data_IF_168706732580
#
_entry.id   IF_168706732580
#
_cell.length_a   1.000
_cell.length_b   1.000
_cell.length_c   1.000
_cell.angle_alpha   90.00
_cell.angle_beta   90.00
_cell.angle_gamma   90.00
#
_symmetry.space_group_name_H-M   'P 1'
#
loop_
_entity.id
_entity.type
_entity.pdbx_description
1 polymer ?
#
# COMPACT_ATOMS: atom_id res chain seq x y z
N UNK A 1 14.11 42.33 -16.92
CA UNK A 1 14.01 41.01 -17.01
C UNK A 1 12.89 40.37 -16.33
N UNK A 2 11.89 39.33 -16.84
CA UNK A 2 11.20 38.80 -16.11
C UNK A 2 11.64 37.19 -15.02
N UNK A 3 11.57 37.51 -13.89
CA UNK A 3 12.17 35.91 -13.52
C UNK A 3 11.47 34.64 -14.05
N UNK A 4 12.46 33.54 -14.25
CA UNK A 4 11.28 32.30 -14.40
C UNK A 4 10.98 31.90 -13.46
N UNK A 5 9.63 31.56 -14.12
CA UNK A 5 8.03 30.85 -13.36
C UNK A 5 8.97 29.35 -12.70
N UNK A 6 8.66 29.71 -11.34
CA UNK A 6 8.76 28.30 -10.86
C UNK A 6 7.51 27.48 -11.51
N UNK A 7 8.04 26.11 -11.98
CA UNK A 7 7.38 24.98 -12.75
C UNK A 7 6.50 24.93 -10.77
N UNK A 8 5.12 25.06 -11.15
CA UNK A 8 4.69 24.53 -10.40
C UNK A 8 4.62 22.95 -10.11
N UNK A 9 4.05 22.43 -8.48
CA UNK A 9 4.25 20.90 -8.07
C UNK A 9 3.62 20.41 -9.13
N UNK A 10 3.56 19.39 -9.60
CA UNK A 10 3.32 18.07 -10.95
C UNK A 10 2.00 17.59 -10.24
N UNK A 11 0.98 17.63 -11.44
CA UNK A 11 -0.22 17.51 -10.97
C UNK A 11 -0.68 15.75 -10.59
N UNK A 12 -1.19 15.47 -9.28
CA UNK A 12 -1.05 14.36 -8.78
C UNK A 12 -1.38 13.54 -10.06
N UNK A 13 -0.27 12.37 -10.18
CA UNK A 13 -0.70 11.54 -10.89
C UNK A 13 -1.64 10.76 -10.48
N UNK A 14 -2.84 10.62 -11.66
CA UNK A 14 -4.20 9.65 -11.50
C UNK A 14 -3.53 8.03 -11.67
N UNK A 15 -4.24 7.29 -11.12
CA UNK A 15 -4.27 5.80 -11.12
C UNK A 15 -4.93 5.16 -12.56
N UNK A 16 -4.47 4.15 -13.61
CA UNK A 16 -3.15 3.25 -12.89
C UNK A 16 -1.79 4.23 -13.08
N UNK A 17 -1.41 5.40 -13.83
CA UNK A 17 -0.25 5.30 -13.60
C UNK A 17 0.32 5.81 -12.45
N UNK A 18 -0.19 6.33 -11.26
CA UNK A 18 0.43 6.49 -9.90
C UNK A 18 0.96 4.76 -9.75
N UNK A 19 0.57 3.90 -9.75
CA UNK A 19 0.81 2.46 -9.17
C UNK A 19 2.13 2.10 -10.07
N UNK A 20 2.28 2.19 -11.56
CA UNK A 20 3.35 1.91 -12.26
C UNK A 20 4.48 3.14 -11.80
N UNK A 21 3.82 4.42 -11.75
CA UNK A 21 5.49 5.19 -10.99
C UNK A 21 5.58 4.54 -9.94
N UNK A 22 5.14 4.32 -8.71
CA UNK A 22 5.29 4.17 -7.50
C UNK A 22 6.51 2.46 -7.66
N UNK A 23 5.91 1.80 -8.26
CA UNK A 23 6.66 0.45 -8.50
C UNK A 23 8.18 1.12 -9.88
N UNK A 24 8.26 2.22 -10.26
CA UNK A 24 9.53 2.41 -10.70
C UNK A 24 10.59 3.26 -10.08
N UNK A 25 9.51 3.90 -8.95
CA UNK A 25 10.09 4.84 -8.01
C UNK A 25 10.84 4.20 -6.86
N UNK A 26 10.73 3.10 -6.45
CA UNK A 26 11.27 2.32 -5.97
C UNK A 26 12.51 1.47 -6.36
N UNK A 27 12.64 1.52 -7.62
CA UNK A 27 14.09 1.43 -8.57
C UNK A 27 14.53 2.63 -9.09
N UNK A 28 14.81 3.62 -8.54
CA UNK A 28 15.56 4.68 -8.94
C UNK A 28 16.97 4.69 -9.22
N UNK A 29 17.40 3.56 -8.68
CA UNK A 29 19.03 2.58 -8.88
C UNK A 29 18.87 1.86 -10.00
N UNK A 30 17.85 1.92 -10.76
CA UNK A 30 18.03 0.97 -12.12
C UNK A 30 17.58 1.86 -13.15
N UNK A 31 18.64 1.78 -14.40
CA UNK A 31 19.10 2.76 -15.05
C UNK A 31 17.82 2.50 -16.29
N UNK A 32 17.64 3.07 -17.64
CA UNK A 32 16.30 3.22 -18.35
C UNK A 32 16.48 1.58 -19.13
N UNK A 33 18.21 1.34 -19.08
CA UNK A 33 18.54 -0.12 -19.72
C UNK A 33 17.59 -1.61 -19.25
N UNK A 34 17.40 -1.10 -18.60
CA UNK A 34 17.02 -1.91 -17.46
C UNK A 34 14.93 -2.56 -17.55
N UNK A 35 14.86 -1.29 -17.95
CA UNK A 35 13.00 -1.16 -18.27
C UNK A 35 12.82 -0.78 -19.71
N UNK A 36 13.46 -0.94 -20.25
CA UNK A 36 13.29 -0.83 -22.25
C UNK A 36 12.55 -2.72 -22.51
N UNK A 37 12.75 -3.75 -21.80
CA UNK A 37 12.50 -5.00 -22.55
C UNK A 37 11.07 -4.78 -22.17
N UNK A 38 10.21 -3.95 -21.12
CA UNK A 38 8.72 -3.92 -20.68
C UNK A 38 8.60 -3.23 -21.19
N UNK A 39 8.97 -1.89 -21.28
CA UNK A 39 8.36 -0.43 -22.50
C UNK A 39 8.18 -0.82 -24.16
N UNK A 40 8.62 -2.24 -24.44
CA UNK A 40 8.46 -2.93 -25.57
C UNK A 40 7.27 -3.28 -25.75
N UNK A 41 6.84 -3.62 -24.65
CA UNK A 41 5.72 -4.72 -24.27
C UNK A 41 4.26 -3.91 -24.15
N UNK A 42 4.15 -2.25 -24.37
CA UNK A 42 3.84 -1.68 -23.96
C UNK A 42 2.92 -0.49 -25.32
N UNK A 43 1.65 -0.52 -25.40
CA UNK A 43 0.76 -0.29 -26.58
C UNK A 43 1.83 1.49 -27.39
N UNK A 44 1.50 1.97 -28.30
CA UNK A 44 2.47 3.22 -28.53
C UNK A 44 2.00 4.31 -28.15
N UNK A 45 0.95 5.07 -27.33
CA UNK A 45 0.42 5.81 -26.93
C UNK A 45 0.82 5.56 -25.35
N UNK A 46 0.67 4.56 -24.69
CA UNK A 46 1.10 4.49 -23.61
C UNK A 46 2.83 4.71 -23.10
N UNK A 47 3.43 3.95 -24.26
CA UNK A 47 4.70 4.05 -24.45
C UNK A 47 5.06 5.29 -24.05
N UNK A 48 4.82 6.55 -25.30
CA UNK A 48 5.09 7.51 -24.88
C UNK A 48 5.01 8.58 -23.99
N UNK A 49 3.94 8.02 -23.17
CA UNK A 49 3.39 8.50 -21.65
C UNK A 49 4.77 7.76 -20.75
N UNK A 50 5.06 6.72 -20.98
CA UNK A 50 5.92 5.97 -20.16
C UNK A 50 6.83 6.66 -20.15
N UNK A 51 8.12 6.81 -21.47
CA UNK A 51 9.11 7.43 -21.62
C UNK A 51 9.19 8.97 -20.92
N UNK A 52 7.99 10.21 -21.25
CA UNK A 52 8.09 11.16 -21.00
C UNK A 52 8.28 10.86 -19.35
N UNK A 53 7.43 10.47 -18.56
CA UNK A 53 8.03 10.03 -17.32
C UNK A 53 8.99 9.33 -16.71
N UNK A 54 9.39 8.62 -17.30
CA UNK A 54 11.03 8.42 -16.83
C UNK A 54 11.54 9.37 -17.06
N UNK A 55 11.83 10.40 -17.91
CA UNK A 55 12.80 11.44 -17.93
C UNK A 55 12.38 11.91 -17.58
N UNK A 56 11.05 12.97 -16.82
CA UNK A 56 10.72 13.43 -15.74
C UNK A 56 11.16 12.97 -14.30
N UNK A 57 11.23 11.87 -14.00
CA UNK A 57 11.67 10.92 -12.71
C UNK A 57 13.30 11.27 -12.74
N UNK A 58 14.10 11.18 -13.68
CA UNK A 58 15.65 11.28 -13.51
C UNK A 58 15.78 12.64 -13.07
N UNK A 59 14.60 13.64 -13.81
CA UNK A 59 14.74 14.91 -13.63
C UNK A 59 14.44 15.61 -12.02
N UNK A 60 13.73 15.16 -11.02
CA UNK A 60 13.03 15.10 -9.95
C UNK A 60 13.54 14.43 -8.89
N UNK A 61 14.00 13.11 -9.15
CA UNK A 61 14.35 12.24 -8.23
C UNK A 61 13.40 11.10 -7.54
N UNK A 62 13.46 10.27 -7.08
CA UNK A 62 12.30 9.32 -6.50
C UNK A 62 11.03 9.56 -5.57
N UNK A 63 11.63 11.11 -4.74
CA UNK A 63 10.63 11.17 -4.17
C UNK A 63 9.50 11.91 -4.39
N UNK A 64 9.07 12.72 -5.87
CA UNK A 64 7.87 13.21 -6.43
C UNK A 64 6.79 12.72 -6.74
N UNK A 65 6.69 11.10 -6.67
CA UNK A 65 5.99 10.55 -7.38
C UNK A 65 4.56 10.53 -6.66
N UNK A 66 4.41 10.15 -5.39
CA UNK A 66 3.16 10.28 -4.84
C UNK A 66 3.14 11.42 -3.94
N UNK A 67 2.04 12.11 -3.96
CA UNK A 67 1.69 13.30 -3.13
C UNK A 67 1.15 12.83 -1.36
N UNK A 68 2.48 13.18 -0.74
CA UNK A 68 2.66 12.89 0.61
C UNK A 68 1.37 11.99 1.50
N UNK A 69 1.47 11.54 2.24
CA UNK A 69 0.41 10.79 2.83
C UNK A 69 0.09 11.58 4.31
N UNK A 70 -1.08 12.27 4.40
CA UNK A 70 -1.33 13.40 5.56
C UNK A 70 -2.03 12.34 6.51
N UNK A 71 -1.95 12.97 7.61
CA UNK A 71 -2.74 12.63 8.86
C UNK A 71 -4.27 12.30 8.98
N UNK A 72 -4.97 13.75 8.03
CA UNK A 72 -6.19 13.32 7.55
C UNK A 72 -6.40 12.25 6.68
N UNK A 73 -5.80 11.80 5.66
CA UNK A 73 -5.59 10.30 5.07
C UNK A 73 -5.55 9.19 5.78
N UNK A 74 -4.68 9.54 6.91
CA UNK A 74 -4.47 7.83 7.79
C UNK A 74 -5.84 8.13 8.55
N UNK A 75 -6.30 9.33 9.36
CA UNK A 75 -7.64 9.11 9.78
C UNK A 75 -8.61 8.99 9.40
N UNK A 76 -9.23 8.97 8.37
CA UNK A 76 -10.10 8.58 7.04
C UNK A 76 -10.04 7.01 7.14
N UNK A 77 -8.43 6.96 6.85
CA UNK A 77 -8.32 5.02 7.05
C UNK A 77 -8.59 4.77 8.17
N UNK A 78 -8.41 4.70 8.63
CA UNK A 78 -8.57 3.97 10.50
C UNK A 78 -10.24 4.09 10.69
N UNK A 79 -11.06 5.38 10.44
CA UNK A 79 -12.26 5.43 10.75
C UNK A 79 -13.11 4.43 9.24
N UNK A 80 -12.84 4.23 8.39
CA UNK A 80 -13.15 3.54 7.68
C UNK A 80 -12.91 1.45 7.70
N UNK A 81 -11.90 1.50 8.56
CA UNK A 81 -11.80 -0.06 9.15
C UNK A 81 -12.46 -0.22 9.98
N UNK A 82 -12.85 0.83 11.05
CA UNK A 82 -13.62 1.01 12.16
C UNK A 82 -15.08 0.81 11.96
N UNK A 83 -15.67 2.01 11.68
CA UNK A 83 -17.00 2.11 11.39
C UNK A 83 -17.31 1.78 9.87
N UNK A 84 -16.56 1.74 8.37
CA UNK A 84 -17.01 1.17 7.54
C UNK A 84 -17.95 2.81 6.71
N UNK A 85 -17.29 3.90 6.69
CA UNK A 85 -17.94 5.01 6.05
C UNK A 85 -17.30 4.88 4.38
N UNK A 86 -18.84 4.98 3.70
CA UNK A 86 -18.23 4.59 1.86
C UNK A 86 -16.86 5.48 1.24
N UNK A 87 -16.91 6.90 1.96
CA UNK A 87 -15.42 7.76 1.16
C UNK A 87 -14.23 7.18 1.65
N UNK A 88 -14.41 6.28 2.43
CA UNK A 88 -13.11 5.80 3.22
C UNK A 88 -12.14 4.48 2.57
N UNK A 89 -12.47 4.11 1.22
CA UNK A 89 -11.97 3.34 1.10
C UNK A 89 -10.73 3.62 0.35
N UNK A 90 -11.15 4.56 -0.37
CA UNK A 90 -9.73 5.77 -1.18
C UNK A 90 -8.47 5.48 -0.24
N UNK A 91 -8.82 6.59 1.00
CA UNK A 91 -7.82 6.97 1.53
C UNK A 91 -6.97 5.73 2.70
N UNK A 92 -8.10 4.23 2.59
CA UNK A 92 -7.22 2.83 3.24
C UNK A 92 -6.05 2.49 1.83
N UNK A 93 -7.01 2.64 0.76
CA UNK A 93 -5.40 1.99 -0.34
C UNK A 93 -4.37 2.98 -0.06
N UNK A 94 -4.27 4.32 0.05
CA UNK A 94 -3.54 5.28 0.23
C UNK A 94 -2.56 4.83 1.17
N UNK A 95 -3.11 4.85 2.71
CA UNK A 95 -2.06 4.38 3.82
C UNK A 95 -1.89 2.89 3.52
N UNK A 96 -2.58 2.01 2.99
CA UNK A 96 -1.77 0.82 3.01
C UNK A 96 -0.67 0.58 1.86
N UNK A 97 -0.84 1.86 1.01
CA UNK A 97 0.87 1.79 -0.30
C UNK A 97 1.64 2.73 0.44
N UNK A 98 1.06 3.82 1.70
CA UNK A 98 2.60 4.07 2.33
C UNK A 98 3.16 2.78 3.39
N UNK A 99 2.12 2.19 3.87
CA UNK A 99 2.48 1.48 4.91
C UNK A 99 3.69 0.03 4.33
N UNK A 100 3.43 -0.29 2.92
CA UNK A 100 3.87 -1.02 2.28
C UNK A 100 5.14 -0.80 1.59
N UNK A 101 5.39 1.03 0.72
CA UNK A 101 6.41 1.55 0.70
C UNK A 101 7.42 1.58 2.20
N UNK A 102 7.10 1.98 3.23
CA UNK A 102 7.66 1.98 4.50
C UNK A 102 8.43 -0.04 5.00
N UNK A 103 7.66 -1.03 4.45
CA UNK A 103 8.03 -2.01 4.63
C UNK A 103 8.93 -2.79 3.94
N UNK A 104 8.88 -2.61 2.56
CA UNK A 104 9.47 -2.44 1.69
C UNK A 104 11.29 -2.31 1.55
N UNK A 105 11.02 -0.80 1.69
CA UNK A 105 12.51 -0.59 2.78
C UNK A 105 13.12 -1.04 3.53
N UNK A 106 12.34 -1.49 4.39
CA UNK A 106 12.95 -2.15 5.92
C UNK A 106 13.56 -3.40 5.13
N UNK A 107 13.47 -4.27 4.30
CA UNK A 107 13.32 -5.81 4.07
C UNK A 107 14.08 -5.67 2.69
N UNK A 108 14.54 -5.03 1.91
CA UNK A 108 15.22 -4.76 0.70
C UNK A 108 14.36 -6.01 -0.06
N UNK A 109 13.22 -6.20 0.25
CA UNK A 109 12.17 -7.04 -0.86
C UNK A 109 11.37 -6.50 -1.84
N UNK A 110 12.43 -5.86 -2.93
CA UNK A 110 12.54 -5.05 -4.02
C UNK A 110 11.48 -5.67 -5.31
N UNK A 111 10.95 -7.23 -5.24
CA UNK A 111 10.27 -7.86 -6.54
C UNK A 111 9.01 -7.58 -6.40
N UNK A 112 8.31 -7.07 -5.20
CA UNK A 112 7.38 -7.08 -4.89
C UNK A 112 6.35 -5.68 -4.98
N UNK A 113 5.21 -5.26 -5.86
CA UNK A 113 4.63 -4.15 -5.84
C UNK A 113 3.18 -4.01 -5.23
N UNK A 114 2.59 -3.47 -4.61
CA UNK A 114 1.27 -2.63 -4.50
C UNK A 114 0.47 -2.11 -5.55
N UNK A 115 -0.20 -2.24 -6.04
CA UNK A 115 -1.74 -2.19 -7.01
C UNK A 115 -2.32 -1.51 -5.90
N UNK A 116 -2.79 0.17 -5.63
CA UNK A 116 -3.76 0.60 -5.82
C UNK A 116 -5.02 0.36 -5.95
N UNK A 117 -5.00 0.44 -7.69
CA UNK A 117 -5.81 -0.26 -8.73
C UNK A 117 -6.92 -1.17 -8.33
N UNK A 118 -6.16 -2.33 -8.02
CA UNK A 118 -6.55 -3.34 -7.38
C UNK A 118 -7.31 -3.53 -6.15
N UNK A 119 -6.64 -2.63 -5.11
CA UNK A 119 -6.52 -2.85 -3.84
C UNK A 119 -8.03 -1.94 -3.95
N UNK A 120 -8.40 -0.93 -4.31
CA UNK A 120 -9.85 0.18 -4.62
C UNK A 120 -11.15 -0.73 -5.49
N UNK A 121 -10.47 -1.68 -6.16
CA UNK A 121 -11.78 -2.14 -7.01
C UNK A 121 -12.27 -3.06 -5.79
N UNK A 122 -11.32 -4.26 -5.43
CA UNK A 122 -11.63 -4.93 -4.30
C UNK A 122 -12.47 -3.79 -3.09
N UNK A 123 -11.83 -3.40 -2.71
CA UNK A 123 -13.14 -2.41 -1.33
C UNK A 123 -13.98 -1.93 -2.41
N UNK A 124 -14.04 -1.25 -3.08
CA UNK A 124 -15.14 -0.73 -3.77
C UNK A 124 -16.05 -1.63 -3.86
N UNK A 125 -16.10 -3.25 -4.11
CA UNK A 125 -16.95 -3.96 -4.57
C UNK A 125 -17.23 -4.81 -2.95
N UNK A 126 -16.55 -4.47 -1.66
CA UNK A 126 -17.08 -4.79 -0.58
C UNK A 126 -18.64 -4.46 -0.03
N UNK A 127 -19.12 -5.55 -0.22
CA UNK A 127 -20.59 -4.91 0.68
C UNK A 127 -20.53 -5.46 2.10
N UNK A 128 -20.51 -4.45 3.15
CA UNK A 128 -20.56 -4.67 4.42
C UNK A 128 -21.96 -4.04 5.09
N UNK A 129 -22.45 -5.20 6.45
CA UNK A 129 -23.19 -4.31 6.82
C UNK A 129 -22.72 -2.98 7.79
N UNK A 130 -23.60 -2.04 7.72
CA UNK A 130 -23.01 -0.90 8.41
C UNK A 130 -23.12 -1.27 10.76
N UNK A 131 -23.58 -2.30 10.87
CA UNK A 131 -24.00 -2.46 11.90
C UNK A 131 -22.58 -3.61 12.75
N UNK A 132 -21.48 -3.49 11.58
CA UNK A 132 -20.90 -4.65 12.14
C UNK A 132 -19.94 -4.34 12.67
N UNK A 133 -19.02 -5.19 13.83
CA UNK A 133 -18.11 -4.65 14.68
C UNK A 133 -16.97 -4.51 14.23
N UNK A 134 -15.61 -3.41 14.81
CA UNK A 134 -14.84 -3.15 14.07
C UNK A 134 -13.19 -4.25 13.68
N UNK A 135 -13.94 -4.82 14.39
CA UNK A 135 -12.70 -6.26 14.46
C UNK A 135 -13.27 -7.78 13.06
N UNK A 136 -14.44 -7.58 13.18
CA UNK A 136 -15.21 -8.31 11.98
C UNK A 136 -15.07 -7.34 10.48
N UNK A 137 -15.13 -6.21 10.75
CA UNK A 137 -14.72 -5.12 9.61
C UNK A 137 -13.36 -5.28 9.17
N UNK A 138 -12.47 -5.48 10.38
CA UNK A 138 -10.83 -5.85 9.63
C UNK A 138 -10.80 -6.96 9.22
N UNK A 139 -11.04 -7.87 9.64
CA UNK A 139 -10.99 -9.13 9.26
C UNK A 139 -11.82 -9.26 7.63
N UNK A 140 -12.98 -8.64 7.69
CA UNK A 140 -13.18 -8.65 6.00
C UNK A 140 -12.20 -7.94 5.26
N UNK A 141 -11.82 -7.04 5.53
CA UNK A 141 -11.48 -5.85 4.79
C UNK A 141 -9.46 -6.70 4.02
N UNK A 142 -9.50 -7.16 5.56
CA UNK A 142 -8.20 -8.40 4.89
C UNK A 142 -8.37 -9.13 4.06
N UNK A 143 -9.26 -10.28 4.51
CA UNK A 143 -9.56 -11.23 3.91
C UNK A 143 -10.33 -10.85 1.94
N UNK A 144 -10.62 -9.77 1.65
CA UNK A 144 -11.35 -9.24 0.59
C UNK A 144 -9.67 -8.67 -0.08
N UNK A 145 -8.77 -8.32 0.49
CA UNK A 145 -7.71 -8.07 -0.12
C UNK A 145 -6.55 -8.79 -0.18
N UNK A 146 -6.56 -9.88 0.87
CA UNK A 146 -5.77 -11.32 0.30
C UNK A 146 -6.09 -11.78 -0.98
N UNK A 147 -7.69 -12.13 -1.08
CA UNK A 147 -7.99 -12.40 -2.37
C UNK A 147 -8.04 -11.76 -3.63
N UNK A 148 -7.75 -10.50 -3.71
CA UNK A 148 -7.49 -9.68 -5.01
C UNK A 148 -5.78 -9.93 -5.29
N UNK A 149 -5.08 -9.53 -4.03
CA UNK A 149 -3.68 -9.94 -4.71
C UNK A 149 -3.00 -8.82 -5.28
N UNK A 150 -3.28 -7.83 -4.74
CA UNK A 150 -3.40 -6.15 -4.60
C UNK A 150 -1.80 -5.79 -4.49
N UNK A 151 -1.25 -7.06 -3.69
CA UNK A 151 0.33 -7.18 -3.46
C UNK A 151 1.09 -7.70 -4.31
N UNK A 152 1.70 -8.18 -5.00
CA UNK A 152 1.91 -9.22 -6.38
C UNK A 152 3.48 -9.04 -6.73
N UNK A 153 4.20 -9.75 -7.22
CA UNK A 153 5.53 -9.76 -8.00
C UNK A 153 5.51 -8.44 -9.33
N UNK A 154 6.28 -8.61 -9.85
CA UNK A 154 6.59 -7.43 -10.77
C UNK A 154 6.32 -8.20 -11.85
N UNK A 155 5.82 -7.73 -13.14
CA UNK A 155 5.16 -8.67 -14.21
C UNK A 155 6.66 -8.91 -14.71
N UNK A 156 6.80 -10.36 -15.28
CA UNK A 156 8.22 -10.87 -15.83
C UNK A 156 9.05 -11.20 -14.92
N UNK A 157 8.79 -11.45 -13.46
CA UNK A 157 9.20 -12.31 -12.42
C UNK A 157 8.49 -13.91 -12.08
N UNK A 158 9.16 -14.87 -12.14
CA UNK A 158 8.21 -16.19 -12.34
C UNK A 158 6.73 -16.14 -11.43
N UNK A 159 5.72 -16.50 -12.23
CA UNK A 159 4.49 -15.99 -11.41
C UNK A 159 4.14 -17.07 -10.12
N UNK A 160 4.81 -17.43 -9.66
CA UNK A 160 4.37 -18.81 -8.45
C UNK A 160 5.14 -17.97 -7.27
N UNK A 161 4.48 -17.57 -6.12
CA UNK A 161 5.16 -16.84 -4.82
C UNK A 161 5.26 -18.84 -4.51
N UNK A 162 6.57 -18.23 -3.55
CA UNK A 162 6.73 -19.53 -2.61
C UNK A 162 5.15 -19.36 -1.33
N UNK A 163 5.17 -20.42 -0.85
CA UNK A 163 4.08 -20.38 0.05
C UNK A 163 4.75 -19.36 1.07
N UNK A 164 6.12 -19.09 1.52
CA UNK A 164 6.55 -18.21 2.36
C UNK A 164 6.28 -16.58 2.09
N UNK A 165 6.63 -16.71 0.92
CA UNK A 165 6.29 -15.12 -0.09
C UNK A 165 4.70 -14.75 0.54
N UNK A 166 3.96 -15.51 0.52
CA UNK A 166 2.58 -15.25 0.87
C UNK A 166 1.71 -15.01 1.49
N UNK A 167 2.36 -15.54 3.08
CA UNK A 167 2.15 -15.56 4.38
C UNK A 167 2.79 -14.00 4.69
N UNK A 168 3.95 -13.66 3.89
CA UNK A 168 4.45 -12.58 4.49
C UNK A 168 4.03 -10.96 3.93
N UNK A 169 3.55 -11.46 2.80
CA UNK A 169 2.44 -10.20 2.43
C UNK A 169 0.90 -10.08 3.58
N UNK A 170 0.40 -11.32 3.52
CA UNK A 170 -0.60 -11.17 4.67
C UNK A 170 -0.41 -10.74 6.02
N UNK A 171 1.05 -10.99 6.54
CA UNK A 171 1.52 -10.79 7.67
C UNK A 171 1.68 -8.63 7.49
N UNK A 172 1.87 -8.30 6.68
CA UNK A 172 2.28 -7.06 5.93
C UNK A 172 0.71 -6.67 6.29
N UNK A 173 -0.03 -6.60 5.48
CA UNK A 173 -1.17 -6.43 5.39
C UNK A 173 -2.20 -6.24 7.00
N UNK A 174 -1.68 -7.30 7.40
CA UNK A 174 -2.03 -7.28 8.84
C UNK A 174 -1.77 -6.14 9.57
N UNK A 175 -0.33 -6.43 9.75
CA UNK A 175 0.72 -5.03 10.43
C UNK A 175 -0.14 -3.84 10.26
N UNK A 176 -0.77 -3.56 9.12
CA UNK A 176 -0.96 -2.33 8.33
C UNK A 176 -2.34 -1.69 9.06
N UNK A 177 -2.77 -3.16 9.51
CA UNK A 177 -4.02 -3.03 9.69
C UNK A 177 -4.55 -2.84 10.82
N UNK A 178 -3.16 -3.68 12.02
CA UNK A 178 -3.35 -3.39 13.06
C UNK A 178 -2.80 -1.84 13.43
N UNK A 179 -2.06 -1.13 12.83
CA UNK A 179 -1.36 0.11 12.63
C UNK A 179 -2.77 1.12 13.01
N UNK A 180 -3.35 0.93 11.74
CA UNK A 180 -4.97 1.58 11.45
C UNK A 180 -5.97 1.24 12.80
N UNK A 181 -5.66 0.55 13.53
CA UNK A 181 -6.98 0.03 14.59
C UNK A 181 -6.32 0.65 16.13
N UNK A 182 -4.97 1.24 15.76
CA UNK A 182 -4.04 2.17 17.11
C UNK A 182 -4.90 3.35 17.14
N UNK A 183 -4.61 4.33 18.58
CA UNK A 183 -4.98 5.50 18.79
C UNK A 183 -4.54 6.09 17.12
N UNK A 184 -5.03 7.36 16.90
CA UNK A 184 -3.90 7.52 15.93
C UNK A 184 -3.11 8.94 16.81
N UNK A 185 -2.26 9.17 16.08
CA UNK A 185 -1.59 10.62 16.29
C UNK A 185 -1.24 11.70 16.16
N UNK A 186 -1.60 12.66 16.18
CA UNK A 186 -1.44 13.94 15.86
C UNK A 186 -0.38 14.58 14.86
N UNK A 187 0.75 13.69 14.47
CA UNK A 187 1.88 13.94 13.71
C UNK A 187 2.20 13.05 12.67
N UNK A 188 2.41 12.77 11.19
CA UNK A 188 3.11 11.84 10.42
C UNK A 188 4.31 10.88 11.23
N UNK A 189 5.33 11.72 11.95
CA UNK A 189 6.21 11.07 12.40
C UNK A 189 5.99 10.12 13.44
N UNK A 190 4.85 10.36 13.86
CA UNK A 190 4.28 9.66 15.23
C UNK A 190 3.46 8.35 14.86
N UNK A 191 2.72 8.73 13.60
CA UNK A 191 2.15 7.81 12.58
C UNK A 191 3.12 6.54 12.15
N UNK A 192 4.37 7.09 11.52
CA UNK A 192 5.12 6.38 11.02
C UNK A 192 5.70 5.12 12.27
N UNK A 193 6.02 5.83 13.22
CA UNK A 193 6.49 5.16 14.78
C UNK A 193 5.60 4.08 15.48
N UNK A 194 4.05 4.49 14.95
CA UNK A 194 3.20 3.55 15.31
C UNK A 194 2.88 2.43 14.46
N UNK A 195 3.43 2.59 13.11
CA UNK A 195 3.47 1.74 12.12
C UNK A 195 5.01 0.78 12.22
N UNK A 196 5.47 1.39 12.76
CA UNK A 196 6.65 0.45 12.86
C UNK A 196 6.84 -0.40 13.74
N UNK A 197 5.92 -0.04 15.06
CA UNK A 197 6.02 -0.90 16.10
C UNK A 197 4.78 -1.70 15.81
N UNK A 198 3.52 -1.97 14.79
CA UNK A 198 2.63 -2.63 14.63
C UNK A 198 3.72 -3.88 13.75
N UNK A 199 4.44 -3.35 12.74
CA UNK A 199 5.45 -4.57 12.02
C UNK A 199 6.30 -5.09 12.90
N UNK A 200 6.70 -4.65 13.54
CA UNK A 200 7.56 -5.37 14.72
C UNK A 200 7.09 -6.18 15.82
N UNK A 201 5.33 -6.01 16.30
CA UNK A 201 4.46 -6.86 17.26
C UNK A 201 4.20 -8.22 16.27
N UNK A 202 3.82 -7.35 15.00
CA UNK A 202 2.79 -8.43 14.10
C UNK A 202 4.21 -9.60 13.87
N UNK A 203 5.39 -8.87 13.73
CA UNK A 203 6.36 -10.11 13.19
C UNK A 203 6.99 -10.78 14.17
N UNK A 204 6.90 -10.09 15.68
CA UNK A 204 7.32 -10.75 16.99
C UNK A 204 6.59 -12.03 17.37
N UNK A 205 5.10 -11.72 16.73
CA UNK A 205 3.97 -13.05 17.05
C UNK A 205 3.80 -13.83 15.76
N UNK A 206 3.97 -13.59 14.55
CA UNK A 206 4.19 -14.33 12.90
C UNK A 206 3.27 -15.06 13.14
N UNK A 207 3.75 -16.79 13.68
CA UNK A 207 3.19 -17.67 13.75
C UNK A 207 1.95 -17.83 14.62
N UNK A 208 1.72 -17.21 15.57
CA UNK A 208 0.21 -17.14 16.24
C UNK A 208 -0.48 -16.12 15.30
N UNK A 209 -0.14 -15.26 15.07
CA UNK A 209 -0.94 -14.29 13.55
C UNK A 209 -1.38 -15.33 12.40
N UNK A 210 -0.53 -15.95 11.42
CA UNK A 210 -0.28 -16.38 10.58
C UNK A 210 -1.47 -18.29 10.35
N UNK A 211 -1.55 -17.95 11.86
CA UNK A 211 -2.76 -19.36 12.35
C UNK A 211 -4.04 -18.49 12.21
N UNK A 212 -4.31 -17.31 12.51
CA UNK A 212 -5.79 -16.65 12.57
C UNK A 212 -6.33 -16.47 11.22
N UNK A 213 -5.58 -16.56 10.17
CA UNK A 213 -5.87 -16.70 8.73
C UNK A 213 -6.93 -17.17 8.39
N UNK A 214 -6.88 -18.16 8.70
CA UNK A 214 -8.04 -18.75 8.08
C UNK A 214 -9.80 -19.07 8.96
N UNK A 215 -9.66 -17.77 9.50
CA UNK A 215 -10.62 -17.81 10.55
C UNK A 215 -11.05 -16.32 10.58
N UNK A 216 -12.05 -16.11 10.44
CA UNK A 216 -12.69 -14.55 10.57
C UNK A 216 -12.64 -13.60 11.78
N UNK A 217 -13.38 -14.81 12.78
CA UNK A 217 -13.02 -14.29 13.98
C UNK A 217 -11.52 -14.58 15.09
N UNK A 218 -10.86 -15.29 14.53
CA UNK A 218 -9.75 -15.52 15.63
C UNK A 218 -9.09 -14.44 14.51
N UNK A 219 -9.25 -13.93 13.59
CA UNK A 219 -8.02 -12.87 12.72
C UNK A 219 -8.88 -11.84 13.52
N UNK A 220 -10.06 -11.24 13.17
CA UNK A 220 -10.62 -10.11 14.31
C UNK A 220 -10.24 -9.84 15.29
N UNK A 221 -10.28 -10.79 16.33
CA UNK A 221 -9.46 -10.81 17.59
C UNK A 221 -8.08 -11.10 17.89
N UNK A 222 -7.20 -11.11 16.80
CA UNK A 222 -6.14 -11.06 16.63
C UNK A 222 -5.27 -9.60 16.74
N UNK A 223 -6.14 -9.06 15.46
CA UNK A 223 -6.41 -7.26 15.01
C UNK A 223 -6.36 -6.61 16.37
N UNK A 224 -7.50 -6.44 16.79
CA UNK A 224 -7.77 -5.61 17.95
C UNK A 224 -6.89 -6.15 19.36
N UNK A 225 -6.22 -7.45 19.21
CA UNK A 225 -4.90 -7.72 20.50
C UNK A 225 -3.95 -6.91 20.13
N UNK A 226 -3.51 -6.68 19.07
CA UNK A 226 -2.41 -6.47 18.62
C UNK A 226 -2.72 -5.09 18.86
N UNK A 227 -3.61 -4.60 18.23
CA UNK A 227 -3.66 -3.03 18.10
C UNK A 227 -3.69 -2.05 19.66
N UNK A 228 -4.64 -2.84 20.88
CA UNK A 228 -4.50 -2.39 22.03
C UNK A 228 -2.50 -2.47 22.57
N UNK A 229 -1.80 -3.05 21.67
CA UNK A 229 -0.52 -3.47 22.09
C UNK A 229 0.50 -2.26 22.00
N UNK A 230 -0.10 -1.56 20.78
CA UNK A 230 0.86 -0.92 19.94
C UNK A 230 0.78 0.88 20.49
#
# INVERSE_FOLDING_TARGET
MRPPIKPGPPPSLQQPLRDIMRGVGMFAEITEDTLEPAASLLPGPVRHTFHGVLTSLEAVGSRAVTPPLDVQTIALASRFVSVGQDSGAQALVHALGFAWQKASVLRAERHFLFSEVIAARALNALEMADDLAPEVRGAMIFNVLVKAHPMGRMPGVEPNLPAEDETQVELFLFAALVWLFTERARTLDEEEKLLDLALALTMAKKEAVAQSFDDLNLLGHALIDLADHV
#
